data_IF_466517302649
#
_entry.id   IF_466517302649
#
_cell.length_a   1.000
_cell.length_b   1.000
_cell.length_c   1.000
_cell.angle_alpha   90.00
_cell.angle_beta   90.00
_cell.angle_gamma   90.00
#
_symmetry.space_group_name_H-M   'P 1'
#
loop_
_entity.id
_entity.type
_entity.pdbx_description
1 polymer ?
#
# COMPACT_ATOMS: atom_id res chain seq x y z
N UNK A 1 -10.10 -2.09 10.35
CA UNK A 1 -9.51 -0.84 9.38
C UNK A 1 -8.20 -2.21 8.86
N UNK A 2 -8.18 -2.15 7.50
CA UNK A 2 -7.71 -2.66 6.35
C UNK A 2 -5.85 -1.80 6.33
N UNK A 3 -5.09 -2.50 6.37
CA UNK A 3 -4.03 -1.94 6.83
C UNK A 3 -2.72 -2.07 5.32
N UNK A 4 -3.26 -2.03 4.26
CA UNK A 4 -2.69 -2.37 3.01
C UNK A 4 -2.28 -1.22 2.31
N UNK A 5 -0.67 -1.04 1.87
CA UNK A 5 -0.05 -0.24 0.90
C UNK A 5 -0.80 -0.42 -0.36
N UNK A 6 -1.29 0.99 -0.97
CA UNK A 6 -1.65 0.64 -2.72
C UNK A 6 0.07 0.98 -3.39
N UNK A 7 -0.07 0.00 -4.69
CA UNK A 7 0.77 -0.18 -5.14
C UNK A 7 0.61 0.45 -6.51
N UNK A 8 -0.58 0.46 -7.10
CA UNK A 8 -1.15 1.11 -8.01
C UNK A 8 -2.33 1.33 -7.91
N UNK A 9 -3.26 2.42 -8.12
CA UNK A 9 -4.01 3.22 -8.10
C UNK A 9 -4.53 3.93 -9.31
N UNK A 10 -3.83 4.35 -10.11
CA UNK A 10 -3.85 4.57 -11.52
C UNK A 10 -3.05 3.73 -13.12
N UNK A 11 -4.09 3.84 -14.11
CA UNK A 11 -3.76 2.80 -15.01
C UNK A 11 -3.74 3.66 -16.17
N UNK A 12 -2.97 4.00 -17.40
CA UNK A 12 -2.68 4.33 -18.47
C UNK A 12 -3.38 5.77 -18.43
N UNK A 13 -2.75 7.10 -17.12
CA UNK A 13 -3.94 8.26 -16.63
C UNK A 13 -4.88 8.28 -15.99
N UNK A 14 -5.63 6.97 -16.21
CA UNK A 14 -7.24 6.72 -15.87
C UNK A 14 -7.12 6.16 -13.86
N UNK A 15 -7.54 7.25 -12.84
CA UNK A 15 -7.74 6.91 -11.37
C UNK A 15 -8.58 5.44 -11.77
N UNK A 16 -8.22 4.39 -10.80
CA UNK A 16 -8.53 2.96 -10.62
C UNK A 16 -10.04 3.25 -9.55
N UNK A 17 -11.00 2.27 -9.77
CA UNK A 17 -11.93 2.10 -8.98
C UNK A 17 -11.23 1.11 -7.59
N UNK A 18 -11.92 1.49 -6.58
CA UNK A 18 -11.40 0.99 -4.90
C UNK A 18 -10.86 -0.37 -5.40
N UNK A 19 -11.48 -1.13 -5.61
CA UNK A 19 -11.61 -2.98 -5.73
C UNK A 19 -10.85 -2.84 -6.99
N UNK A 20 -10.07 -2.43 -7.95
CA UNK A 20 -9.54 -2.42 -8.97
C UNK A 20 -7.77 -2.47 -8.60
N UNK A 21 -8.04 -1.35 -7.35
CA UNK A 21 -6.77 -1.36 -6.51
C UNK A 21 -5.51 -2.60 -6.31
N UNK A 22 -4.65 -2.42 -6.72
CA UNK A 22 -3.66 -3.22 -6.21
C UNK A 22 -2.71 -2.91 -5.07
N UNK A 23 -2.58 -3.94 -4.34
CA UNK A 23 -1.54 -3.58 -2.88
C UNK A 23 -0.31 -4.32 -2.60
N UNK A 24 0.31 -3.74 -2.29
CA UNK A 24 1.85 -4.19 -2.08
C UNK A 24 2.03 -6.02 -1.83
N UNK A 25 0.47 -6.24 -0.80
CA UNK A 25 0.42 -7.58 -0.48
C UNK A 25 -0.64 -8.33 -1.48
N UNK A 26 -1.29 -8.24 -2.43
CA UNK A 26 -1.72 -8.57 -3.18
C UNK A 26 -3.32 -8.52 -2.66
N UNK A 27 -3.28 -7.91 -1.39
CA UNK A 27 -5.04 -7.63 -1.04
C UNK A 27 -5.72 -7.13 -1.66
N UNK A 28 -6.89 -7.43 -2.55
CA UNK A 28 -8.57 -6.95 -3.11
C UNK A 28 -8.78 -5.87 -2.25
N UNK A 29 -9.20 -4.58 -2.09
CA UNK A 29 -9.76 -3.57 -1.25
C UNK A 29 -10.92 -3.95 -1.63
N UNK A 30 -11.41 -3.58 -0.19
CA UNK A 30 -13.38 -2.90 -0.03
C UNK A 30 -13.31 -1.73 -0.05
N UNK A 31 -14.82 -1.68 -0.49
CA UNK A 31 -15.28 -0.17 -0.52
C UNK A 31 -14.38 0.63 0.66
N UNK A 32 -15.22 -0.26 1.86
CA UNK A 32 -14.90 0.22 3.15
C UNK A 32 -13.84 0.71 3.63
N UNK A 33 -12.53 0.01 2.89
CA UNK A 33 -11.53 -0.29 3.42
C UNK A 33 -10.34 1.15 3.54
N UNK A 34 -9.68 1.57 4.17
CA UNK A 34 -8.61 2.39 4.49
C UNK A 34 -7.58 1.95 3.89
N UNK A 35 -6.72 2.19 3.29
CA UNK A 35 -5.79 2.06 2.90
C UNK A 35 -4.36 3.28 3.05
N UNK A 36 -3.13 2.80 3.19
CA UNK A 36 -1.86 3.29 2.85
C UNK A 36 -2.03 4.64 1.43
N UNK A 37 -1.88 5.28 1.10
CA UNK A 37 -1.61 6.15 -0.38
C UNK A 37 -0.82 5.23 -1.44
N UNK A 38 0.65 5.05 -0.55
CA UNK A 38 1.78 4.92 -1.34
C UNK A 38 2.44 4.21 0.20
N UNK A 39 4.12 3.78 -0.18
CA UNK A 39 5.02 3.50 0.74
C UNK A 39 5.79 4.48 1.16
N UNK A 40 5.81 5.86 0.79
CA UNK A 40 5.95 6.79 1.84
C UNK A 40 5.30 7.22 2.82
N UNK A 41 3.98 7.53 2.72
CA UNK A 41 2.72 7.46 3.57
C UNK A 41 2.53 6.40 5.01
N UNK A 42 3.05 5.14 4.34
CA UNK A 42 3.24 3.93 4.83
C UNK A 42 4.39 4.27 6.18
N UNK A 43 5.48 4.62 5.92
CA UNK A 43 6.74 4.92 6.27
C UNK A 43 6.94 5.88 7.26
N UNK A 44 5.92 7.35 7.20
CA UNK A 44 5.97 8.43 7.65
C UNK A 44 4.75 7.88 8.62
N UNK A 45 3.96 7.49 8.65
CA UNK A 45 3.09 7.05 9.37
C UNK A 45 3.89 5.90 10.97
N UNK A 46 4.54 5.25 10.05
CA UNK A 46 5.33 4.41 11.20
C UNK A 46 6.44 5.71 12.04
N UNK A 47 7.10 6.28 11.51
CA UNK A 47 8.35 7.09 12.14
C UNK A 47 7.11 8.17 12.69
N UNK A 48 5.66 8.37 12.60
CA UNK A 48 5.07 9.50 13.50
C UNK A 48 4.70 8.56 14.61
N UNK A 49 5.01 7.25 15.00
CA UNK A 49 4.13 6.96 16.35
C UNK A 49 2.56 5.90 15.89
N UNK A 50 2.30 6.12 14.69
CA UNK A 50 0.89 5.55 14.72
C UNK A 50 0.67 4.42 14.76
N UNK A 51 -0.52 4.15 15.68
CA UNK A 51 -1.14 3.11 16.42
C UNK A 51 -1.45 2.39 14.56
N UNK A 52 -1.80 3.02 13.61
CA UNK A 52 -2.31 2.55 12.27
C UNK A 52 -0.77 2.57 11.58
N UNK A 53 -0.17 0.85 11.85
CA UNK A 53 0.65 0.16 11.21
C UNK A 53 0.87 -0.32 9.72
N UNK A 54 1.44 -0.14 8.75
CA UNK A 54 1.00 -1.12 7.24
C UNK A 54 1.09 -2.86 7.74
N UNK A 55 0.62 -3.73 7.11
CA UNK A 55 1.02 -5.13 7.22
C UNK A 55 2.23 -5.56 6.46
N UNK A 56 2.82 -6.47 7.41
CA UNK A 56 3.86 -7.19 7.35
C UNK A 56 4.37 -7.47 5.81
N UNK A 57 3.83 -7.95 5.39
CA UNK A 57 3.54 -8.05 3.86
C UNK A 57 3.98 -7.32 2.67
N UNK A 58 2.98 -6.48 2.95
CA UNK A 58 2.90 -5.08 2.20
C UNK A 58 4.62 -4.60 2.66
N UNK A 59 4.71 -4.27 3.67
CA UNK A 59 6.28 -3.75 3.73
C UNK A 59 7.75 -4.66 3.88
N UNK A 60 7.35 -6.06 3.33
CA UNK A 60 8.17 -6.95 2.89
C UNK A 60 8.10 -6.92 1.08
N UNK A 61 7.21 -6.73 0.65
CA UNK A 61 7.23 -6.90 -0.72
C UNK A 61 8.44 -5.18 -1.21
N UNK A 62 7.46 -4.36 -0.56
CA UNK A 62 8.27 -3.14 -0.88
C UNK A 62 9.82 -3.51 -0.79
N UNK A 63 10.21 -3.53 0.13
CA UNK A 63 11.72 -3.63 0.65
C UNK A 63 12.08 -4.53 -0.24
N UNK A 64 11.51 -5.91 -0.81
CA UNK A 64 12.01 -6.89 -1.73
C UNK A 64 12.52 -6.10 -2.82
N UNK A 65 11.21 -5.57 -3.76
CA UNK A 65 11.41 -4.39 -4.76
C UNK A 65 12.29 -3.77 -4.69
N UNK A 66 12.68 -2.67 -3.84
CA UNK A 66 13.54 -1.65 -3.73
C UNK A 66 15.12 -2.64 -3.57
N UNK A 67 15.30 -3.93 -2.75
CA UNK A 67 16.76 -4.14 -3.27
C UNK A 67 16.50 -5.00 -4.49
N UNK A 68 16.09 -5.08 -5.34
CA UNK A 68 16.51 -5.73 -6.52
C UNK A 68 16.46 -5.07 -7.45
N UNK A 69 16.62 -3.40 -7.26
CA UNK A 69 17.14 -2.52 -7.91
C UNK A 69 18.43 -2.58 -8.09
N UNK A 70 19.42 -2.94 -8.98
CA UNK A 70 20.97 -2.87 -9.16
C UNK A 70 21.01 -1.79 -9.32
#
# INVERSE_FOLDING_TARGET
MSKHIIKYDYRDGVKLAKHEIQTWCGHAPQFSDWLFQDAQHALFSIEQGSLQVPCKKCLTAVIKTAQEVK
#
